data_IF_086566708582
#
_entry.id   IF_086566708582
#
_cell.length_a   1.000
_cell.length_b   1.000
_cell.length_c   1.000
_cell.angle_alpha   90.00
_cell.angle_beta   90.00
_cell.angle_gamma   90.00
#
_symmetry.space_group_name_H-M   'P 1'
#
loop_
_entity.id
_entity.type
_entity.pdbx_description
1 polymer ?
#
# COMPACT_ATOMS: atom_id res chain seq x y z
N UNK A 1 5.76 1.81 10.14
CA UNK A 1 5.50 0.99 8.96
C UNK A 1 6.39 -0.55 9.15
N UNK A 2 5.91 -1.52 8.57
CA UNK A 2 7.01 -2.68 8.46
C UNK A 2 7.94 -2.52 7.30
N UNK A 3 8.87 -3.05 7.54
CA UNK A 3 9.52 -3.34 6.08
C UNK A 3 9.22 -3.60 5.21
N UNK A 4 9.08 -3.24 4.01
CA UNK A 4 8.02 -4.09 2.79
C UNK A 4 9.48 -3.89 1.26
N UNK A 5 9.26 -4.61 0.60
CA UNK A 5 9.52 -4.56 -0.83
C UNK A 5 8.63 -4.23 -1.90
N UNK A 6 8.56 -3.38 -2.63
CA UNK A 6 7.58 -2.63 -3.62
C UNK A 6 8.11 -2.94 -4.92
N UNK A 7 7.42 -3.54 -5.77
CA UNK A 7 7.62 -3.56 -7.08
C UNK A 7 7.63 -2.52 -7.68
N UNK A 8 8.15 -2.36 -8.90
CA UNK A 8 7.73 -0.80 -10.07
C UNK A 8 6.53 -2.13 -10.85
N UNK A 9 5.89 -0.58 -11.37
CA UNK A 9 4.81 -1.33 -12.71
C UNK A 9 6.14 -1.74 -13.47
N UNK A 10 7.16 -0.84 -13.95
CA UNK A 10 8.09 -1.43 -15.52
C UNK A 10 9.36 -0.95 -15.16
N UNK A 11 10.20 -1.39 -15.51
CA UNK A 11 11.76 -1.60 -15.05
C UNK A 11 12.23 -1.71 -16.94
N UNK A 12 12.75 -0.64 -17.16
CA UNK A 12 13.32 -0.40 -18.87
C UNK A 12 12.90 -1.56 -19.69
N UNK A 13 11.49 -1.32 -20.02
CA UNK A 13 10.39 -1.97 -20.70
C UNK A 13 10.09 -3.34 -20.55
N UNK A 14 10.31 -3.98 -19.25
CA UNK A 14 10.01 -4.75 -18.68
C UNK A 14 8.80 -4.77 -17.64
N UNK A 15 7.70 -4.97 -17.86
CA UNK A 15 6.46 -4.84 -17.26
C UNK A 15 6.49 -6.11 -16.13
N UNK A 16 6.44 -5.80 -14.86
CA UNK A 16 6.56 -6.97 -13.75
C UNK A 16 5.43 -8.11 -13.78
N UNK A 17 5.70 -9.00 -14.04
CA UNK A 17 4.68 -10.31 -14.41
C UNK A 17 3.86 -10.26 -12.83
N UNK A 18 3.05 -11.13 -12.83
CA UNK A 18 2.55 -11.76 -11.50
C UNK A 18 3.29 -13.06 -11.10
N UNK A 19 4.28 -13.57 -11.52
CA UNK A 19 5.40 -14.14 -10.57
C UNK A 19 6.25 -13.30 -9.90
N UNK A 20 6.89 -12.23 -10.45
CA UNK A 20 7.53 -11.06 -9.95
C UNK A 20 6.87 -10.69 -8.59
N UNK A 21 5.83 -10.38 -9.02
CA UNK A 21 4.62 -9.33 -7.54
C UNK A 21 4.49 -10.33 -7.07
N UNK A 22 3.90 -11.57 -7.26
CA UNK A 22 3.81 -12.85 -6.17
C UNK A 22 5.12 -13.09 -5.11
N UNK A 23 6.57 -13.30 -5.52
CA UNK A 23 7.64 -13.09 -5.21
C UNK A 23 7.80 -12.22 -3.82
N UNK A 24 7.85 -11.02 -4.62
CA UNK A 24 7.82 -9.53 -3.56
C UNK A 24 7.04 -9.42 -2.64
N UNK A 25 5.60 -9.91 -2.92
CA UNK A 25 4.22 -10.09 -1.89
C UNK A 25 4.82 -10.84 -0.69
N UNK A 26 5.11 -12.14 -1.01
CA UNK A 26 5.61 -13.00 0.20
C UNK A 26 6.71 -12.88 0.68
N UNK A 27 7.52 -11.91 0.04
CA UNK A 27 8.63 -11.47 1.01
C UNK A 27 8.28 -10.72 2.23
N UNK A 28 7.48 -9.35 1.77
CA UNK A 28 6.68 -8.60 2.29
C UNK A 28 5.91 -8.97 3.15
N UNK A 29 5.44 -9.95 3.31
CA UNK A 29 4.78 -10.51 4.46
C UNK A 29 5.39 -11.53 4.87
N UNK A 30 6.65 -12.23 4.80
CA UNK A 30 7.20 -12.58 6.10
C UNK A 30 7.99 -11.71 6.76
N UNK A 31 8.14 -10.14 6.12
CA UNK A 31 9.25 -9.17 6.81
C UNK A 31 8.23 -8.40 7.62
N UNK A 32 6.70 -8.82 7.40
CA UNK A 32 5.84 -7.81 8.19
C UNK A 32 5.57 -9.07 9.56
N UNK A 33 5.69 -10.52 9.62
CA UNK A 33 5.72 -11.39 10.59
C UNK A 33 7.37 -10.87 11.43
N UNK A 34 8.40 -10.79 11.00
CA UNK A 34 9.21 -10.12 11.92
C UNK A 34 9.06 -8.74 11.95
N UNK A 35 8.67 -7.51 11.42
CA UNK A 35 8.72 -6.20 11.82
C UNK A 35 7.62 -6.07 13.37
N UNK A 36 6.84 -6.90 13.25
CA UNK A 36 5.58 -6.97 13.92
C UNK A 36 6.36 -7.68 15.62
N UNK A 37 6.65 -8.92 15.13
CA UNK A 37 7.17 -9.54 16.58
C UNK A 37 8.33 -8.73 17.21
N UNK A 38 9.60 -8.01 16.19
CA UNK A 38 10.18 -7.20 16.85
C UNK A 38 9.77 -6.01 17.67
N UNK A 39 9.01 -5.49 16.83
CA UNK A 39 8.40 -4.38 17.54
C UNK A 39 7.33 -4.27 18.95
N UNK A 40 7.12 -5.59 18.67
CA UNK A 40 6.28 -6.32 20.21
C UNK A 40 7.47 -6.67 21.00
N UNK A 41 8.21 -6.94 20.63
CA UNK A 41 9.39 -7.38 21.65
C UNK A 41 10.30 -5.79 22.65
N UNK A 42 10.39 -5.01 21.39
CA UNK A 42 11.00 -3.78 22.12
C UNK A 42 9.58 -2.88 22.91
N UNK A 43 8.39 -3.30 23.09
CA UNK A 43 7.28 -2.94 23.82
C UNK A 43 7.12 -1.40 22.91
N UNK A 44 7.44 -0.53 21.50
CA UNK A 44 7.34 0.47 21.20
C UNK A 44 5.65 0.19 21.55
N UNK A 45 5.77 2.08 22.14
CA UNK A 45 3.89 2.26 22.26
C UNK A 45 3.66 3.22 20.86
N UNK A 46 3.87 2.83 20.51
CA UNK A 46 3.62 3.66 19.08
C UNK A 46 3.08 2.42 18.16
N UNK A 47 1.75 2.63 17.00
CA UNK A 47 1.35 1.74 16.23
C UNK A 47 2.00 1.23 15.25
N UNK A 48 2.08 -0.05 14.74
CA UNK A 48 2.69 -0.70 13.41
C UNK A 48 1.59 -0.64 12.68
N UNK A 49 2.21 -0.24 11.35
CA UNK A 49 0.94 -0.05 10.17
C UNK A 49 1.48 -1.35 9.74
N UNK A 50 1.14 -2.55 8.79
CA UNK A 50 1.29 -3.66 7.48
C UNK A 50 1.28 -3.07 6.43
N UNK A 51 1.41 -3.48 5.65
CA UNK A 51 2.01 -3.07 4.14
C UNK A 51 0.93 -3.75 3.15
N UNK A 52 0.15 -3.81 2.36
CA UNK A 52 -0.79 -4.60 1.25
C UNK A 52 0.28 -4.05 0.33
N UNK A 53 0.70 -5.42 -0.82
CA UNK A 53 1.28 -5.41 -1.77
C UNK A 53 0.61 -6.55 -2.77
N UNK A 54 0.61 -6.65 -4.02
CA UNK A 54 0.31 -7.51 -4.84
C UNK A 54 0.83 -7.02 -6.22
N UNK A 55 1.23 -5.59 -6.50
CA UNK A 55 1.90 -5.09 -7.91
C UNK A 55 0.01 -4.76 -8.43
N UNK A 56 -0.58 -4.90 -9.56
CA UNK A 56 -1.61 -4.34 -10.31
C UNK A 56 -2.66 -6.06 -10.07
N UNK A 57 -2.78 -6.81 -9.37
CA UNK A 57 -3.01 -8.02 -9.32
C UNK A 57 -4.22 -8.48 -8.47
N UNK A 58 -5.26 -7.81 -8.65
CA UNK A 58 -5.84 -8.18 -7.86
C UNK A 58 -6.09 -9.03 -6.04
N UNK A 59 -6.02 -10.12 -6.93
CA UNK A 59 -6.01 -11.55 -6.29
C UNK A 59 -4.79 -11.34 -5.06
N UNK A 60 -3.98 -11.52 -5.39
CA UNK A 60 -2.42 -11.17 -5.03
C UNK A 60 -2.65 -10.00 -3.65
N UNK A 61 -3.22 -9.09 -4.06
CA UNK A 61 -3.85 -7.64 -3.07
C UNK A 61 -4.82 -8.78 -2.28
N UNK A 62 -5.53 -9.34 -2.61
CA UNK A 62 -6.56 -10.30 -1.54
C UNK A 62 -5.70 -10.65 -0.87
N UNK A 63 -4.74 -11.92 -1.11
CA UNK A 63 -3.96 -12.95 -0.41
C UNK A 63 -3.06 -12.12 0.82
N UNK A 64 -2.66 -10.99 0.37
CA UNK A 64 -1.72 -10.23 1.03
C UNK A 64 -2.43 -9.41 1.92
N UNK A 65 -3.77 -8.67 1.40
CA UNK A 65 -4.19 -8.49 2.50
C UNK A 65 -5.13 -9.28 3.79
N UNK A 66 -5.33 -10.03 3.45
CA UNK A 66 -5.94 -11.64 4.35
C UNK A 66 -4.92 -11.91 5.34
N UNK A 67 -3.45 -12.35 4.95
CA UNK A 67 -2.31 -12.23 5.78
C UNK A 67 -2.24 -11.48 7.06
N UNK A 68 -2.20 -10.45 6.56
CA UNK A 68 -1.85 -9.09 7.48
C UNK A 68 -2.91 -9.04 8.05
N UNK A 69 -4.39 -8.87 7.41
CA UNK A 69 -5.37 -9.20 8.61
C UNK A 69 -5.47 -10.27 9.45
N UNK A 70 -5.06 -11.24 9.36
CA UNK A 70 -4.78 -11.97 10.33
C UNK A 70 -3.65 -11.90 11.52
N UNK A 71 -2.57 -11.28 10.91
CA UNK A 71 -1.67 -10.73 11.89
C UNK A 71 -2.01 -10.36 12.86
N UNK A 72 -2.86 -9.04 12.77
CA UNK A 72 -3.88 -7.95 13.13
C UNK A 72 -2.69 -7.00 13.60
N UNK A 73 -2.77 -5.64 12.92
CA UNK A 73 -1.45 -4.73 13.36
C UNK A 73 -2.92 -3.70 13.26
N UNK A 74 -2.48 -2.41 14.13
CA UNK A 74 -3.30 -1.39 14.61
C UNK A 74 -4.03 -0.75 13.28
N UNK A 75 -3.19 -0.77 12.31
CA UNK A 75 -3.26 -0.09 10.45
C UNK A 75 -3.12 -0.78 9.70
N UNK A 76 -3.58 -0.28 8.70
CA UNK A 76 -3.09 -1.28 7.25
C UNK A 76 -2.76 -0.21 6.35
N UNK A 77 -1.42 -0.32 5.64
CA UNK A 77 -1.22 0.94 4.32
C UNK A 77 -1.28 -0.55 2.74
N UNK A 78 -1.86 0.53 2.06
CA UNK A 78 -1.75 0.00 0.77
C UNK A 78 -0.54 0.64 -0.11
N UNK A 79 0.47 0.02 -0.12
CA UNK A 79 1.52 0.02 -0.97
C UNK A 79 1.54 -0.30 -2.28
N UNK A 80 2.81 -0.01 -3.35
CA UNK A 80 2.56 -0.57 -4.89
C UNK A 80 1.98 0.17 -6.09
N UNK A 81 1.35 1.22 -5.50
CA UNK A 81 0.42 2.23 -6.08
C UNK A 81 1.21 3.56 -6.43
N UNK A 82 0.75 4.27 -7.48
CA UNK A 82 1.48 5.37 -8.23
C UNK A 82 3.50 4.73 -8.21
N UNK A 83 3.08 4.23 -8.64
CA UNK A 83 5.03 3.64 -9.38
C UNK A 83 5.26 3.75 -10.84
N UNK A 84 4.50 4.13 -11.55
CA UNK A 84 4.32 4.12 -12.96
C UNK A 84 3.42 3.53 -14.11
N UNK A 85 2.36 3.07 -12.89
CA UNK A 85 1.31 2.36 -13.44
C UNK A 85 -0.03 3.29 -14.64
N UNK A 86 -0.26 2.76 -15.59
CA UNK A 86 -1.51 3.84 -15.99
C UNK A 86 -2.85 4.18 -14.74
N UNK A 87 -3.55 5.20 -15.03
CA UNK A 87 -4.19 5.87 -14.36
C UNK A 87 -5.23 5.03 -13.87
N UNK A 88 -5.86 4.61 -14.81
CA UNK A 88 -7.02 3.13 -15.26
C UNK A 88 -6.67 1.88 -14.29
N UNK A 89 -5.14 1.51 -14.30
CA UNK A 89 -5.17 0.28 -13.01
C UNK A 89 -4.95 0.74 -11.58
N UNK A 90 -4.49 1.36 -11.64
CA UNK A 90 -4.26 2.49 -9.96
C UNK A 90 -5.79 2.42 -9.40
N UNK A 91 -6.58 3.10 -10.23
CA UNK A 91 -8.26 3.19 -9.68
C UNK A 91 -8.88 1.74 -9.71
N UNK A 92 -8.33 0.83 -10.71
CA UNK A 92 -8.78 -0.44 -10.27
C UNK A 92 -8.46 -0.90 -8.81
N UNK A 93 -7.05 -0.90 -8.37
CA UNK A 93 -6.48 -1.20 -7.33
C UNK A 93 -7.31 0.01 -5.51
N UNK A 94 -7.52 0.96 -6.11
CA UNK A 94 -8.23 1.50 -5.22
C UNK A 94 -9.27 1.56 -4.86
N UNK A 95 -10.84 0.48 -5.97
CA UNK A 95 -11.92 0.18 -5.83
C UNK A 95 -11.80 -0.61 -5.65
N UNK A 96 -10.54 -1.74 -5.21
CA UNK A 96 -10.20 -3.22 -4.92
C UNK A 96 -10.18 -3.57 -3.28
N UNK A 97 -9.17 -2.67 -2.99
CA UNK A 97 -8.68 -2.90 -1.81
C UNK A 97 -8.60 -2.17 -0.66
N UNK A 98 -9.15 -1.04 -0.85
CA UNK A 98 -9.02 -0.11 0.65
C UNK A 98 -10.35 -0.79 1.54
N UNK A 99 -11.08 -1.15 0.48
CA UNK A 99 -12.48 -1.28 1.55
C UNK A 99 -12.91 -3.05 2.10
N UNK A 100 -11.68 -3.38 1.45
CA UNK A 100 -11.43 -4.80 2.12
C UNK A 100 -10.62 -5.14 3.42
N UNK A 101 -10.30 -4.01 3.58
CA UNK A 101 -9.65 -3.88 4.81
C UNK A 101 -10.51 -3.26 6.03
N UNK A 102 -9.78 -4.22 7.47
CA UNK A 102 -11.22 -3.69 8.66
C UNK A 102 -11.53 -2.23 8.48
N UNK A 103 -12.99 -1.98 8.77
CA UNK A 103 -13.30 -0.90 8.94
C UNK A 103 -13.14 -0.12 10.48
N UNK A 104 -12.71 -0.77 11.41
CA UNK A 104 -12.31 0.14 12.58
C UNK A 104 -11.03 0.03 12.46
N UNK A 105 -10.42 -0.03 11.42
CA UNK A 105 -8.63 0.27 11.42
C UNK A 105 -8.38 1.40 10.58
N UNK A 106 -7.17 2.73 10.38
CA UNK A 106 -6.83 3.36 9.66
C UNK A 106 -6.51 2.66 8.54
N UNK A 107 -6.79 2.85 7.25
CA UNK A 107 -6.87 2.69 5.76
C UNK A 107 -6.01 3.78 5.24
N UNK A 108 -4.33 3.31 5.09
CA UNK A 108 -3.21 4.22 4.43
C UNK A 108 -2.94 4.19 3.55
N UNK A 109 -3.55 5.36 1.95
CA UNK A 109 -2.96 4.86 0.88
C UNK A 109 -1.51 5.45 0.69
N UNK A 110 -0.40 4.94 0.48
CA UNK A 110 0.85 5.38 0.30
C UNK A 110 1.35 6.25 -1.46
N UNK A 111 1.67 7.28 -1.49
CA UNK A 111 2.64 8.16 -2.33
C UNK A 111 1.35 8.34 -3.23
N UNK A 112 0.01 9.00 -3.09
CA UNK A 112 -1.22 9.25 -3.57
C UNK A 112 -1.70 10.33 -2.88
N UNK A 113 -1.84 11.74 -3.60
CA UNK A 113 -2.13 11.58 -4.65
C UNK A 113 -2.57 13.52 -5.19
N UNK A 114 -2.78 13.52 -5.72
CA UNK A 114 -3.95 14.83 -6.59
C UNK A 114 -4.92 14.98 -6.01
N UNK A 115 -5.54 15.63 -6.13
CA UNK A 115 -6.55 16.56 -5.42
C UNK A 115 -8.17 15.61 -5.49
N UNK A 116 -8.22 15.29 -7.63
CA UNK A 116 -9.10 13.78 -7.86
C UNK A 116 -8.88 12.42 -7.13
N UNK A 117 -7.79 11.96 -6.85
CA UNK A 117 -7.37 10.94 -6.08
C UNK A 117 -7.50 10.97 -4.86
N UNK A 118 -7.30 12.04 -3.69
CA UNK A 118 -7.91 12.29 -2.83
C UNK A 118 -9.68 12.22 -2.23
N UNK A 119 -10.03 12.97 -3.01
CA UNK A 119 -11.71 12.92 -3.20
C UNK A 119 -11.85 11.08 -3.71
N UNK A 120 -11.06 10.29 -4.26
CA UNK A 120 -11.70 9.31 -5.02
C UNK A 120 -11.47 8.24 -3.82
N UNK A 121 -9.80 8.64 -3.63
CA UNK A 121 -9.46 7.93 -2.32
C UNK A 121 -10.41 7.54 -1.22
N UNK A 122 -10.81 8.81 -0.82
CA UNK A 122 -11.83 8.73 0.47
C UNK A 122 -13.39 8.01 0.27
N UNK A 123 -13.67 8.19 -0.99
CA UNK A 123 -14.62 7.46 -1.47
C UNK A 123 -14.85 6.21 -1.73
N UNK A 124 -13.25 5.64 -1.61
CA UNK A 124 -12.88 3.74 -1.73
C UNK A 124 -12.48 3.68 -0.34
N UNK A 125 -13.07 4.85 0.68
CA UNK A 125 -12.60 4.14 1.96
C UNK A 125 -10.97 4.26 2.83
N UNK A 126 -10.20 5.34 1.87
CA UNK A 126 -8.74 5.58 2.42
C UNK A 126 -9.26 7.03 3.38
N UNK A 127 -8.39 6.67 4.63
CA UNK A 127 -8.39 7.41 5.76
C UNK A 127 -7.01 8.46 5.90
N UNK A 128 -6.11 7.90 5.22
CA UNK A 128 -4.42 8.78 5.29
C UNK A 128 -4.02 8.47 4.10
N UNK A 129 -3.55 9.71 3.42
CA UNK A 129 -2.41 10.14 2.02
C UNK A 129 -1.25 10.61 2.70
N UNK A 130 -0.33 10.59 1.80
CA UNK A 130 0.99 11.25 1.58
C UNK A 130 1.14 11.54 0.02
N UNK A 131 1.62 12.31 -0.21
CA UNK A 131 1.96 12.70 -1.23
C UNK A 131 3.21 14.21 -1.64
N UNK A 132 3.70 14.26 -2.64
CA UNK A 132 4.92 15.16 -2.79
C UNK A 132 4.34 16.48 -3.10
N UNK A 133 3.48 16.27 -4.26
CA UNK A 133 2.86 17.49 -5.18
C UNK A 133 2.63 18.56 -4.06
N UNK A 134 1.77 18.49 -3.37
CA UNK A 134 1.62 20.04 -2.68
C UNK A 134 2.83 20.93 -2.51
N UNK A 135 4.18 20.57 -1.71
CA UNK A 135 5.63 20.85 -1.82
C UNK A 135 5.94 21.00 -3.09
N UNK A 136 6.10 19.99 -4.04
CA UNK A 136 6.44 20.63 -5.19
C UNK A 136 5.99 21.68 -5.91
N UNK A 137 4.21 21.73 -6.23
CA UNK A 137 3.79 22.84 -6.54
C UNK A 137 4.27 23.75 -5.91
N UNK A 138 4.10 24.39 -4.48
CA UNK A 138 4.69 25.12 -4.03
C UNK A 138 5.75 26.04 -4.40
N UNK A 139 7.08 24.79 -4.39
CA UNK A 139 8.17 25.14 -4.46
C UNK A 139 8.11 26.18 -6.02
N UNK A 140 7.28 25.16 -7.00
CA UNK A 140 7.93 25.64 -8.88
C UNK A 140 7.09 27.06 -8.71
N UNK A 141 5.85 27.51 -7.65
CA UNK A 141 4.65 28.63 -8.13
C UNK A 141 3.79 28.29 -8.77
N UNK A 142 3.14 26.68 -8.67
CA UNK A 142 2.16 26.29 -9.76
C UNK A 142 1.27 26.06 -8.60
#
# INVERSE_FOLDING_TARGET
MQLDECTPYETKGHLTTEAEARQSMEMSRRWALRSKAEFERLENPNALFGIVQGGMFEHLRQESLEALVEMDFPGYAIGGVSVGEPKEQMLQIMAHTPHRLPANKPRYLMGVGTPEDLVQGVADGVDMFDCVMPTRNARNGT
#
